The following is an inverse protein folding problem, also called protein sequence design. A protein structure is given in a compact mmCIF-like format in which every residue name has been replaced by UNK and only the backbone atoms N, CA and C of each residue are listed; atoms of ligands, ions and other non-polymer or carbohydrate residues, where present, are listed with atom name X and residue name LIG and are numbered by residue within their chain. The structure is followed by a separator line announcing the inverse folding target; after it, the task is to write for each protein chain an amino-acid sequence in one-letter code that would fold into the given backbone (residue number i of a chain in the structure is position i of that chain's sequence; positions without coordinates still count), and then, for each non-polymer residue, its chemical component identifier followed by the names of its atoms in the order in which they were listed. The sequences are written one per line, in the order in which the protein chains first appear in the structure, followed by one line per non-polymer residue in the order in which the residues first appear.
data_IF_111986592880
#
_entry.id   IF_111986592880
#
_cell.length_a   1.000
_cell.length_b   1.000
_cell.length_c   1.000
_cell.angle_alpha   90.00
_cell.angle_beta   90.00
_cell.angle_gamma   90.00
#
_symmetry.space_group_name_H-M   'P 1'
#
loop_
_entity.id
_entity.type
_entity.pdbx_description
1 polymer ?
#
# COMPACT_ATOMS: atom_id res chain seq x y z
N UNK A 1 -20.94 14.53 -11.06
CA UNK A 1 -19.66 14.00 -10.85
C UNK A 1 -19.06 12.91 -10.44
N UNK A 2 -18.58 11.66 -11.18
CA UNK A 2 -18.94 10.49 -10.48
C UNK A 2 -17.44 10.10 -9.51
N UNK A 3 -18.02 9.44 -8.07
CA UNK A 3 -17.20 8.75 -7.13
C UNK A 3 -15.90 8.21 -7.91
N UNK A 4 -15.01 8.71 -7.59
CA UNK A 4 -13.37 7.68 -7.58
C UNK A 4 -14.05 6.71 -6.96
N UNK A 5 -14.08 5.03 -7.68
CA UNK A 5 -13.73 3.79 -7.14
C UNK A 5 -12.22 3.77 -6.89
N UNK A 6 -12.11 4.15 -5.62
CA UNK A 6 -10.52 3.82 -5.20
C UNK A 6 -10.69 2.19 -4.34
N UNK A 7 -9.99 1.92 -5.84
CA UNK A 7 -9.47 0.35 -5.40
C UNK A 7 -7.76 0.33 -5.12
N UNK A 8 -7.57 -0.75 -4.02
CA UNK A 8 -6.31 -0.54 -2.90
C UNK A 8 -5.81 -2.30 -3.27
N UNK A 9 -4.49 -1.68 -3.60
CA UNK A 9 -3.88 -2.92 -3.96
C UNK A 9 -2.59 -3.10 -3.01
N UNK A 10 -2.72 -4.43 -2.68
CA UNK A 10 -1.35 -5.10 -1.53
C UNK A 10 -0.51 -5.65 -2.18
N UNK A 11 0.68 -5.40 -1.69
CA UNK A 11 1.62 -6.11 -2.01
C UNK A 11 2.73 -7.14 -1.47
N UNK A 12 2.71 -8.12 -1.27
CA UNK A 12 3.25 -8.98 -0.05
C UNK A 12 4.95 -9.14 -0.86
N UNK A 13 5.69 -9.49 0.42
CA UNK A 13 7.31 -9.59 0.52
C UNK A 13 7.94 -10.54 1.43
N UNK A 14 8.13 -11.42 0.58
CA UNK A 14 9.44 -12.69 1.39
C UNK A 14 9.94 -12.14 3.03
N UNK A 15 9.94 -11.19 2.99
CA UNK A 15 11.33 -10.28 4.13
C UNK A 15 10.83 -9.10 4.31
N UNK A 16 11.08 -8.34 5.50
CA UNK A 16 10.57 -6.92 5.64
C UNK A 16 12.13 -6.10 5.03
N UNK A 17 13.15 -7.32 4.98
CA UNK A 17 14.16 -5.71 3.99
C UNK A 17 13.43 -5.29 2.59
N UNK A 18 12.84 -6.75 2.10
CA UNK A 18 12.30 -6.23 1.08
C UNK A 18 10.72 -5.08 0.65
N UNK A 19 10.25 -5.43 1.87
CA UNK A 19 9.37 -4.43 2.04
C UNK A 19 10.13 -2.88 2.27
N UNK A 20 10.57 -2.72 3.10
CA UNK A 20 11.57 -1.36 3.22
C UNK A 20 12.38 -0.54 2.36
N UNK A 21 12.67 -1.49 1.33
CA UNK A 21 13.33 -1.11 -0.01
C UNK A 21 12.79 -0.79 -1.08
N UNK A 22 11.11 -1.58 -0.97
CA UNK A 22 10.29 -1.28 -2.19
C UNK A 22 9.73 0.13 -2.12
N UNK A 23 9.41 0.64 -0.38
CA UNK A 23 8.51 1.64 0.35
C UNK A 23 9.62 2.84 -0.45
N UNK A 24 10.80 2.67 -0.19
CA UNK A 24 11.55 4.09 -0.55
C UNK A 24 11.42 3.97 -1.66
N UNK A 25 11.69 3.04 -2.74
CA UNK A 25 11.70 3.13 -4.27
C UNK A 25 10.62 3.66 -4.63
N UNK A 26 9.32 3.06 -4.43
CA UNK A 26 8.23 3.77 -5.21
C UNK A 26 7.90 5.17 -3.72
N UNK A 27 8.33 5.58 -2.99
CA UNK A 27 8.26 6.77 -2.67
C UNK A 27 8.86 7.74 -3.59
N UNK A 28 10.26 7.13 -3.63
CA UNK A 28 11.15 7.73 -4.24
C UNK A 28 10.53 8.46 -5.59
N UNK A 29 9.60 7.44 -6.56
CA UNK A 29 8.90 7.54 -7.93
C UNK A 29 7.73 8.19 -7.80
N UNK A 30 7.62 9.16 -6.62
CA UNK A 30 6.56 9.39 -5.93
C UNK A 30 5.03 8.86 -6.58
N UNK A 31 5.07 7.44 -5.77
CA UNK A 31 4.09 6.48 -5.57
C UNK A 31 3.53 6.40 -4.00
N UNK A 32 2.39 7.34 -3.55
CA UNK A 32 1.83 6.88 -2.56
C UNK A 32 1.65 5.03 -2.02
N UNK A 33 2.51 5.17 -1.02
CA UNK A 33 2.06 3.95 -0.35
C UNK A 33 2.51 3.94 1.04
N UNK A 34 1.98 2.95 1.73
CA UNK A 34 1.38 2.56 3.29
C UNK A 34 2.13 0.91 3.75
N UNK A 35 2.72 1.38 4.26
CA UNK A 35 3.32 0.05 5.25
C UNK A 35 2.66 -0.27 6.18
N UNK A 36 1.68 -1.43 5.72
CA UNK A 36 0.66 -1.92 6.87
C UNK A 36 1.04 -3.08 7.30
N UNK A 37 1.05 -3.57 8.42
CA UNK A 37 1.11 -5.05 9.34
C UNK A 37 -0.44 -5.79 8.37
N UNK A 38 0.25 -7.40 7.97
CA UNK A 38 -0.67 -7.84 6.82
C UNK A 38 -2.08 -8.20 7.62
N UNK A 39 -3.18 -8.14 7.18
CA UNK A 39 -4.48 -8.27 7.95
C UNK A 39 -4.53 -9.69 8.01
N UNK A 40 -4.85 -10.12 9.33
CA UNK A 40 -5.32 -11.55 9.72
C UNK A 40 -5.80 -12.35 8.79
N UNK A 41 -6.22 -11.78 7.83
CA UNK A 41 -6.89 -12.52 6.67
C UNK A 41 -6.52 -12.79 5.39
N UNK A 42 -4.71 -12.25 5.15
CA UNK A 42 -3.89 -12.37 3.94
C UNK A 42 -2.75 -13.35 5.13
N UNK A 43 -2.56 -14.01 4.71
CA UNK A 43 -1.30 -15.29 5.22
C UNK A 43 -0.26 -14.85 4.01
N UNK A 44 1.04 -14.05 4.63
CA UNK A 44 2.32 -13.68 4.67
C UNK A 44 2.74 -13.92 5.74
N UNK A 45 4.37 -14.38 5.29
CA UNK A 45 5.36 -14.76 6.41
C UNK A 45 5.90 -14.35 7.29
N UNK A 46 6.30 -12.45 6.44
CA UNK A 46 7.19 -11.29 6.84
C UNK A 46 5.71 -10.72 7.48
N UNK A 47 4.89 -10.58 8.37
CA UNK A 47 3.99 -9.58 8.95
C UNK A 47 3.60 -8.16 8.05
N UNK A 48 4.25 -8.16 6.94
CA UNK A 48 4.29 -6.64 7.27
C UNK A 48 3.99 -6.48 5.04
N UNK A 49 2.92 -5.64 4.28
CA UNK A 49 2.97 -5.28 3.45
C UNK A 49 2.61 -4.22 3.18
N UNK A 50 2.86 -4.25 1.95
CA UNK A 50 2.56 -2.95 0.78
C UNK A 50 1.45 -2.43 0.84
N UNK A 51 0.74 -1.07 1.17
CA UNK A 51 -0.33 -1.06 0.61
C UNK A 51 -0.42 0.26 -0.32
N UNK A 52 -0.83 0.62 -1.70
CA UNK A 52 -0.92 1.42 -2.74
C UNK A 52 -2.04 1.13 -3.21
N UNK A 53 -2.65 2.24 -4.21
CA UNK A 53 -3.78 2.88 -5.21
C UNK A 53 -3.37 1.89 -6.38
N UNK A 54 -4.69 0.99 -6.65
CA UNK A 54 -4.42 -0.07 -7.73
C UNK A 54 -3.84 0.69 -8.90
N UNK A 55 -4.17 1.38 -9.37
CA UNK A 55 -3.49 2.79 -10.41
C UNK A 55 -2.13 2.73 -10.64
N UNK A 56 -1.56 2.99 -9.48
CA UNK A 56 -0.24 2.60 -9.54
C UNK A 56 0.49 1.48 -9.18
N UNK A 57 -0.44 -0.21 -9.18
CA UNK A 57 -0.02 -1.08 -9.31
C UNK A 57 0.99 -1.47 -10.96
N UNK A 58 0.45 -1.22 -11.70
CA UNK A 58 1.62 -1.64 -12.47
C UNK A 58 2.90 -0.93 -12.56
N UNK A 59 2.58 0.04 -12.28
CA UNK A 59 4.05 0.98 -12.32
C UNK A 59 4.75 0.80 -11.19
N UNK A 60 4.53 0.56 -10.16
CA UNK A 60 4.96 0.21 -9.12
C UNK A 60 5.66 -1.33 -8.77
N UNK A 61 4.96 -2.34 -9.81
CA UNK A 61 5.66 -3.78 -10.16
C UNK A 61 7.30 -3.84 -11.10
N UNK A 62 6.93 -2.45 -12.23
CA UNK A 62 8.04 -2.20 -13.11
C UNK A 62 9.10 -1.97 -12.61
N UNK A 63 8.57 -1.04 -11.54
CA UNK A 63 10.01 -0.15 -11.08
C UNK A 63 10.71 -1.90 -10.03
N UNK A 64 9.90 -2.05 -9.13
CA UNK A 64 10.58 -3.42 -7.92
C UNK A 64 11.27 -4.66 -9.15
N UNK A 65 10.87 -4.61 -10.25
CA UNK A 65 11.85 -5.93 -10.68
C UNK A 65 12.81 -4.83 -12.11
N UNK A 66 12.66 -3.79 -12.13
CA UNK A 66 13.84 -2.65 -12.68
C UNK A 66 14.80 -3.02 -11.46
N UNK A 67 14.54 -2.72 -10.46
CA UNK A 67 15.53 -2.61 -9.00
C UNK A 67 15.99 -4.31 -8.59
N UNK A 68 15.13 -4.47 -9.07
CA UNK A 68 15.78 -6.53 -8.36
C UNK A 68 14.91 -7.15 -7.34
N UNK A 69 13.89 -5.96 -6.80
CA UNK A 69 13.39 -6.49 -5.76
C UNK A 69 11.94 -7.62 -5.71
N UNK A 70 12.39 -8.55 -4.92
CA UNK A 70 11.21 -9.73 -5.15
C UNK A 70 10.08 -9.46 -4.30
N UNK A 71 9.04 -9.96 -5.04
CA UNK A 71 7.59 -9.22 -3.97
C UNK A 71 7.16 -11.22 -4.06
N UNK A 72 6.37 -11.39 -3.57
CA UNK A 72 5.39 -12.71 -3.57
C UNK A 72 4.17 -12.79 -3.92
N UNK A 73 3.18 -12.03 -3.76
CA UNK A 73 2.20 -11.49 -4.48
C UNK A 73 1.88 -9.96 -4.39
N UNK A 74 0.58 -9.94 -5.58
CA UNK A 74 -0.07 -8.75 -5.41
C UNK A 74 -1.19 -8.77 -5.33
N UNK A 75 -2.44 -8.39 -4.88
CA UNK A 75 -3.76 -8.71 -4.29
C UNK A 75 -4.72 -7.49 -4.54
N UNK A 76 -5.86 -7.15 -5.03
CA UNK A 76 -6.83 -5.97 -5.19
C UNK A 76 -7.68 -6.03 -4.16
N UNK A 77 -7.91 -5.49 -3.26
CA UNK A 77 -8.74 -5.38 -2.24
C UNK A 77 -9.91 -3.93 -2.73
N UNK A 78 -11.13 -4.73 -2.44
CA UNK A 78 -12.31 -3.78 -2.87
C UNK A 78 -12.64 -3.33 -1.44
N UNK A 79 -12.78 -1.82 -1.52
CA UNK A 79 -13.00 -1.31 -0.33
C UNK A 79 -14.50 -0.74 -0.07
N UNK A 80 -15.11 -1.03 -1.06
CA UNK A 80 -16.77 -0.58 -1.57
C UNK A 80 -17.34 -0.92 -0.24
N UNK A 81 -17.04 -1.99 0.40
CA UNK A 81 -18.27 -2.41 1.05
C UNK A 81 -18.13 -2.73 3.09
N UNK A 82 -16.34 -2.58 3.15
CA UNK A 82 -16.32 -2.16 4.66
C UNK A 82 -16.24 -0.96 5.07
N UNK A 83 -16.46 0.12 6.18
CA UNK A 83 -16.42 0.79 6.55
C UNK A 83 -14.74 0.56 7.04
N UNK A 84 -13.41 1.00 6.52
CA UNK A 84 -12.21 0.27 6.68
C UNK A 84 -12.05 1.23 8.23
N UNK A 85 -11.84 0.11 9.48
CA UNK A 85 -11.43 0.65 10.15
C UNK A 85 -9.83 2.14 9.84
N UNK A 86 -9.54 1.99 9.37
CA UNK A 86 -8.14 3.19 9.22
C UNK A 86 -9.14 3.94 8.43
N UNK A 87 -9.91 4.54 8.09
CA UNK A 87 -10.57 5.70 7.87
C UNK A 87 -11.23 6.54 9.15
N UNK A 88 -11.13 5.94 9.85
CA UNK A 88 -11.29 6.13 11.55
C UNK A 88 -10.02 6.87 12.02
N UNK A 89 -8.86 5.81 11.61
CA UNK A 89 -7.63 6.05 12.77
C UNK A 89 -6.96 7.37 11.21
N UNK A 90 -6.99 7.50 9.83
CA UNK A 90 -6.69 8.61 9.21
C UNK A 90 -6.84 10.10 9.75
N UNK A 91 -7.81 10.05 10.77
CA UNK A 91 -7.93 11.49 11.77
C UNK A 91 -7.23 11.71 12.56
N UNK A 92 -5.86 11.63 12.55
CA UNK A 92 -4.53 12.81 12.98
C UNK A 92 -3.60 12.40 12.03
N UNK A 93 -3.61 13.73 11.19
CA UNK A 93 -2.49 14.39 10.54
C UNK A 93 -3.14 15.58 10.23
N UNK A 94 -2.70 17.01 10.66
CA UNK A 94 -2.52 18.53 9.92
C UNK A 94 -4.18 18.86 9.41
N UNK A 95 -4.97 19.81 10.93
CA UNK A 95 -4.72 20.75 10.51
C UNK A 95 -4.75 21.07 12.07
N UNK A 96 -3.30 21.92 12.14
CA UNK A 96 -2.88 23.05 13.04
C UNK A 96 -3.16 24.49 12.20
N UNK A 97 -3.89 24.98 11.64
CA UNK A 97 -3.72 26.61 11.29
C UNK A 97 -4.65 26.84 12.30
N UNK A 98 -3.76 27.75 13.28
CA UNK A 98 -4.36 29.08 13.77
C UNK A 98 -6.13 29.94 13.62
N UNK A 99 -6.68 30.40 14.81
CA UNK A 99 -7.31 31.31 14.63
C UNK A 99 -8.17 31.21 16.02
#
# INVERSE_FOLDING_TARGET
MGRADVKVCIITFPTTHHVLHAEKLLRSANIDVELIPVPRHISSDCGICIKLHCMYLDKALTLLRADGVSYEDACEIDVSSTTPLWRLLSRRKADSTNG
#
